data_IF_926271426698
#
_entry.id   IF_926271426698
#
_cell.length_a   1.000
_cell.length_b   1.000
_cell.length_c   1.000
_cell.angle_alpha   90.00
_cell.angle_beta   90.00
_cell.angle_gamma   90.00
#
_symmetry.space_group_name_H-M   'P 1'
#
loop_
_entity.id
_entity.type
_entity.pdbx_description
1 polymer ?
#
# COMPACT_ATOMS: atom_id res chain seq x y z
N UNK A 1 -9.30 -42.71 8.59
CA UNK A 1 -8.10 -42.08 8.54
C UNK A 1 -7.80 -40.79 9.26
N UNK A 2 -6.51 -40.91 10.66
CA UNK A 2 -6.97 -39.45 11.10
C UNK A 2 -6.54 -38.37 10.60
N UNK A 3 -6.85 -37.18 11.32
CA UNK A 3 -6.52 -35.76 10.28
C UNK A 3 -5.58 -35.62 10.26
N UNK A 4 -4.24 -36.15 11.38
CA UNK A 4 -3.10 -35.73 10.82
C UNK A 4 -2.49 -36.43 9.49
N UNK A 5 -2.94 -37.63 9.50
CA UNK A 5 -2.76 -38.64 8.13
C UNK A 5 -3.09 -37.95 7.08
N UNK A 6 -3.71 -37.09 7.01
CA UNK A 6 -4.77 -37.31 6.03
C UNK A 6 -4.34 -35.50 5.52
N UNK A 7 -4.21 -34.66 6.23
CA UNK A 7 -3.86 -33.73 6.08
C UNK A 7 -2.50 -32.82 5.24
N UNK A 8 -3.08 -32.16 4.08
CA UNK A 8 -1.59 -32.06 3.46
C UNK A 8 -0.25 -31.46 4.69
N UNK A 9 0.83 -31.75 4.23
CA UNK A 9 2.19 -31.11 4.83
C UNK A 9 2.20 -29.72 5.15
N UNK A 10 1.96 -29.07 3.88
CA UNK A 10 1.93 -27.40 4.04
C UNK A 10 0.62 -26.98 4.82
N UNK A 11 -1.04 -27.22 5.33
CA UNK A 11 -1.39 -27.03 6.03
C UNK A 11 -0.96 -27.52 7.48
N UNK A 12 -0.37 -28.63 7.85
CA UNK A 12 0.24 -28.96 9.28
C UNK A 12 1.17 -28.25 9.67
N UNK A 13 1.89 -27.34 8.64
CA UNK A 13 3.13 -26.57 9.31
C UNK A 13 2.74 -25.42 9.36
N UNK A 14 2.11 -24.82 8.56
CA UNK A 14 1.07 -23.40 9.03
C UNK A 14 0.55 -23.95 10.41
N UNK A 15 -0.32 -24.59 10.55
CA UNK A 15 -0.83 -25.11 11.85
C UNK A 15 -0.17 -24.77 13.23
N UNK A 16 1.25 -25.39 13.08
CA UNK A 16 2.18 -25.12 13.87
C UNK A 16 2.64 -24.20 13.95
N UNK A 17 2.43 -22.88 13.21
CA UNK A 17 3.24 -21.86 13.40
C UNK A 17 1.53 -20.98 13.91
N UNK A 18 0.63 -21.32 14.04
CA UNK A 18 -0.68 -20.80 14.88
C UNK A 18 -0.29 -19.83 16.56
N UNK A 19 -1.11 -18.52 16.38
CA UNK A 19 -0.99 -18.20 17.92
C UNK A 19 -1.47 -18.56 18.74
N UNK A 20 -1.20 -18.37 19.88
CA UNK A 20 -2.35 -18.76 21.50
C UNK A 20 -3.81 -18.75 21.28
N UNK A 21 -3.88 -17.16 20.69
CA UNK A 21 -4.92 -16.69 20.24
C UNK A 21 -5.85 -17.28 18.87
N UNK A 22 -4.90 -17.92 18.22
CA UNK A 22 -5.71 -18.06 16.94
C UNK A 22 -6.35 -19.88 17.10
N UNK A 23 -5.64 -20.18 18.25
CA UNK A 23 -5.55 -21.79 18.29
C UNK A 23 -7.25 -21.56 19.19
N UNK A 24 -6.95 -20.56 20.47
CA UNK A 24 -8.19 -20.35 21.43
C UNK A 24 -9.96 -19.98 20.75
N UNK A 25 -9.77 -19.43 18.88
CA UNK A 25 -10.66 -18.75 18.05
C UNK A 25 -10.85 -20.38 17.28
N UNK A 26 -10.28 -21.07 17.12
CA UNK A 26 -10.17 -22.34 16.05
C UNK A 26 -10.93 -23.69 17.47
N UNK A 27 -10.70 -23.55 18.65
CA UNK A 27 -11.25 -24.57 19.34
C UNK A 27 -12.30 -23.93 19.84
N UNK A 28 -12.43 -22.49 19.79
CA UNK A 28 -14.29 -22.16 20.01
C UNK A 28 -15.00 -22.67 18.65
N UNK A 29 -14.43 -22.75 17.31
CA UNK A 29 -15.25 -22.78 16.37
C UNK A 29 -15.84 -24.33 16.10
N UNK A 30 -14.54 -24.70 16.85
CA UNK A 30 -14.63 -26.69 16.49
C UNK A 30 -15.74 -26.65 17.96
N UNK A 31 -15.95 -26.22 19.13
CA UNK A 31 -16.49 -26.54 20.19
C UNK A 31 -15.72 -28.03 20.92
N UNK A 32 -14.61 -27.64 20.84
CA UNK A 32 -13.15 -27.73 21.71
C UNK A 32 -13.43 -27.23 23.40
N UNK A 33 -14.35 -28.40 24.45
CA UNK A 33 -14.35 -27.80 25.37
C UNK A 33 -12.69 -28.36 26.16
N UNK A 34 -12.99 -27.56 27.16
CA UNK A 34 -11.99 -27.90 28.37
C UNK A 34 -10.36 -28.01 27.98
N UNK A 35 -10.27 -27.05 26.70
CA UNK A 35 -8.80 -26.71 26.22
C UNK A 35 -8.07 -25.43 26.65
N UNK A 36 -7.14 -25.57 26.99
CA UNK A 36 -6.28 -24.33 27.58
C UNK A 36 -4.78 -23.86 26.84
N UNK A 37 -4.73 -23.38 25.69
CA UNK A 37 -4.00 -22.72 25.52
C UNK A 37 -1.99 -21.83 26.63
N UNK A 38 -3.15 -21.74 27.67
CA UNK A 38 -2.01 -20.15 28.61
C UNK A 38 -0.72 -20.82 28.77
N UNK A 39 -0.30 -22.12 28.79
CA UNK A 39 1.05 -22.37 29.16
C UNK A 39 1.50 -23.54 28.14
N UNK A 40 0.92 -23.42 26.82
CA UNK A 40 1.19 -24.15 25.62
C UNK A 40 2.65 -23.90 25.09
N UNK A 41 3.55 -24.38 25.18
CA UNK A 41 4.81 -23.93 24.77
C UNK A 41 4.77 -24.35 22.77
N UNK A 42 3.78 -25.16 22.38
CA UNK A 42 3.76 -25.15 21.29
C UNK A 42 2.00 -25.37 21.12
N UNK A 43 1.27 -24.30 20.80
CA UNK A 43 -0.23 -24.03 20.69
C UNK A 43 -1.39 -24.38 19.66
N UNK A 44 -0.42 -24.42 18.68
CA UNK A 44 -0.89 -25.27 16.84
C UNK A 44 -0.80 -26.53 17.28
N UNK A 45 0.50 -27.05 17.52
CA UNK A 45 0.95 -28.75 17.76
C UNK A 45 -0.16 -29.38 18.62
N UNK A 46 -0.81 -28.56 20.15
CA UNK A 46 -1.41 -29.26 20.74
C UNK A 46 -3.38 -29.12 19.91
N UNK A 47 -3.45 -27.96 19.65
CA UNK A 47 -4.43 -27.93 18.73
C UNK A 47 -4.87 -29.09 17.36
N UNK A 48 -4.09 -29.24 16.99
CA UNK A 48 -4.00 -30.38 15.63
C UNK A 48 -4.16 -32.18 16.43
N UNK A 49 -3.05 -32.30 17.67
CA UNK A 49 -3.79 -33.44 18.54
C UNK A 49 -4.75 -33.17 18.99
N UNK A 50 -5.77 -32.18 19.56
CA UNK A 50 -6.87 -32.80 19.80
C UNK A 50 -7.95 -32.77 19.12
N UNK A 51 -7.66 -32.05 17.84
CA UNK A 51 -8.99 -31.91 16.23
C UNK A 51 -8.50 -33.70 16.01
N UNK A 52 -7.33 -34.00 16.21
CA UNK A 52 -7.09 -35.43 15.49
C UNK A 52 -7.75 -36.67 16.26
N UNK A 53 -7.43 -36.19 18.33
CA UNK A 53 -8.31 -37.25 18.87
C UNK A 53 -9.67 -37.15 18.77
N UNK A 54 -10.76 -36.40 18.32
CA UNK A 54 -11.83 -35.91 18.12
C UNK A 54 -12.52 -36.33 17.14
N UNK A 55 -11.86 -36.84 16.21
CA UNK A 55 -11.66 -37.19 14.79
C UNK A 55 -12.50 -36.51 13.71
N UNK A 56 -11.97 -35.37 14.10
CA UNK A 56 -11.98 -33.81 12.57
C UNK A 56 -10.94 -34.49 11.44
N UNK A 57 -11.89 -34.72 10.13
CA UNK A 57 -11.57 -35.36 9.08
C UNK A 57 -10.60 -33.61 8.19
N UNK A 58 -9.55 -33.97 7.29
CA UNK A 58 -9.14 -32.73 7.03
C UNK A 58 -10.02 -31.76 5.62
N UNK A 59 -11.41 -31.97 5.90
CA UNK A 59 -12.47 -31.31 5.39
C UNK A 59 -12.66 -30.42 6.30
N UNK A 60 -12.91 -30.93 7.41
CA UNK A 60 -13.56 -30.42 8.76
C UNK A 60 -12.75 -29.15 9.17
N UNK A 61 -11.57 -29.93 9.21
CA UNK A 61 -10.29 -28.62 9.28
C UNK A 61 -10.47 -27.40 8.73
N UNK A 62 -10.67 -27.87 7.38
CA UNK A 62 -10.69 -26.39 6.58
C UNK A 62 -12.04 -25.61 6.50
N UNK A 63 -13.04 -26.23 6.64
CA UNK A 63 -13.84 -25.84 7.51
C UNK A 63 -14.03 -25.12 8.30
N UNK A 64 -13.66 -25.51 9.25
CA UNK A 64 -13.35 -24.74 11.03
C UNK A 64 -12.48 -23.68 10.63
N UNK A 65 -11.48 -23.76 9.99
CA UNK A 65 -10.39 -22.56 9.68
C UNK A 65 -11.17 -22.01 9.13
N UNK A 66 -11.97 -21.73 7.86
CA UNK A 66 -12.85 -20.92 7.31
C UNK A 66 -13.79 -20.01 8.50
N UNK A 67 -13.67 -20.85 8.78
CA UNK A 67 -15.34 -19.91 9.59
C UNK A 67 -14.43 -19.58 11.04
N UNK A 68 -13.77 -20.15 11.75
CA UNK A 68 -12.67 -19.07 12.71
C UNK A 68 -12.17 -18.04 12.17
N UNK A 69 -11.65 -17.62 10.84
CA UNK A 69 -11.08 -16.56 10.07
C UNK A 69 -12.27 -15.48 9.55
N UNK A 70 -13.58 -16.52 9.17
CA UNK A 70 -14.49 -15.23 8.79
C UNK A 70 -15.06 -14.61 9.55
N UNK A 71 -15.32 -15.36 11.15
CA UNK A 71 -16.16 -14.69 12.46
C UNK A 71 -15.00 -14.31 12.78
N UNK A 72 -13.74 -13.93 12.89
CA UNK A 72 -13.00 -12.95 13.47
C UNK A 72 -12.80 -11.35 12.73
N UNK A 73 -13.03 -11.87 11.11
CA UNK A 73 -13.40 -10.67 9.91
C UNK A 73 -14.87 -10.41 9.72
N UNK A 74 -15.40 -10.52 10.52
CA UNK A 74 -16.87 -10.26 10.83
C UNK A 74 -17.34 -9.56 11.61
N UNK A 75 -16.14 -9.30 12.98
CA UNK A 75 -16.93 -8.86 13.58
C UNK A 75 -15.73 -7.21 14.21
N UNK A 76 -15.16 -6.90 13.97
CA UNK A 76 -14.33 -5.84 14.08
C UNK A 76 -14.68 -4.53 13.06
N UNK A 77 -14.39 -4.71 11.39
CA UNK A 77 -14.34 -3.32 11.09
C UNK A 77 -14.95 -3.29 9.92
N UNK A 78 -15.79 -2.51 9.37
CA UNK A 78 -16.98 -2.59 8.37
C UNK A 78 -16.93 -1.03 7.55
N UNK A 79 -16.38 -0.92 7.29
CA UNK A 79 -15.60 0.24 6.15
C UNK A 79 -17.07 0.73 5.59
N UNK A 80 -17.42 1.60 5.22
CA UNK A 80 -18.77 2.32 4.56
C UNK A 80 -17.97 2.22 3.00
N UNK A 81 -16.91 2.01 2.35
CA UNK A 81 -16.41 2.03 1.47
C UNK A 81 -15.02 1.91 1.28
N UNK A 82 -14.46 0.93 0.00
CA UNK A 82 -12.65 0.94 0.27
C UNK A 82 -12.14 1.83 -1.02
N UNK A 83 -11.52 3.04 -0.88
CA UNK A 83 -10.98 3.31 -2.33
C UNK A 83 -9.75 3.81 -1.78
N UNK A 84 -9.38 3.20 -3.24
CA UNK A 84 -7.64 3.48 -3.64
C UNK A 84 -7.54 4.88 -4.65
N UNK A 85 -6.34 5.42 -4.57
CA UNK A 85 -5.96 6.96 -5.24
C UNK A 85 -4.81 6.34 -5.55
N UNK A 86 -4.11 5.86 -6.59
CA UNK A 86 -2.85 5.58 -7.01
C UNK A 86 -2.10 7.26 -8.03
N UNK A 87 -1.30 7.28 -7.87
CA UNK A 87 -0.50 8.36 -8.63
C UNK A 87 0.59 8.17 -9.01
N UNK A 88 0.78 7.94 -10.32
CA UNK A 88 1.85 7.96 -10.95
C UNK A 88 2.85 8.71 -11.95
N UNK A 89 3.76 9.17 -11.99
CA UNK A 89 4.22 10.29 -12.26
C UNK A 89 5.47 10.01 -12.85
N UNK A 90 5.66 9.81 -14.21
CA UNK A 90 6.76 9.50 -14.46
C UNK A 90 7.40 10.14 -16.49
N UNK A 91 6.55 10.97 -16.76
CA UNK A 91 6.57 12.34 -18.03
C UNK A 91 6.71 13.21 -17.72
N UNK A 92 8.22 13.22 -16.94
CA UNK A 92 8.47 14.85 -16.59
C UNK A 92 8.56 15.83 -17.26
N UNK A 93 8.49 16.81 -17.60
CA UNK A 93 8.93 17.81 -18.59
C UNK A 93 10.45 18.24 -18.09
N UNK A 94 10.72 18.62 -16.90
CA UNK A 94 11.82 19.22 -16.66
C UNK A 94 13.12 18.97 -15.98
N UNK A 95 12.04 17.37 -15.20
CA UNK A 95 13.19 16.50 -14.31
C UNK A 95 13.60 15.64 -15.31
N UNK A 96 14.49 14.65 -14.76
CA UNK A 96 14.17 13.07 -15.40
C UNK A 96 13.20 12.24 -15.74
N UNK A 97 12.75 11.36 -16.85
CA UNK A 97 12.06 10.75 -17.05
C UNK A 97 11.87 9.19 -15.97
N UNK A 98 11.21 8.94 -15.67
CA UNK A 98 10.73 7.41 -14.60
C UNK A 98 10.24 6.59 -15.86
N UNK A 99 10.88 5.46 -15.20
CA UNK A 99 9.82 4.07 -16.24
C UNK A 99 8.83 3.04 -15.89
N UNK A 100 8.41 3.18 -14.20
CA UNK A 100 7.95 2.39 -13.42
C UNK A 100 6.68 2.62 -12.97
N UNK A 101 6.36 4.32 -12.67
CA UNK A 101 5.53 4.98 -11.94
C UNK A 101 3.97 4.42 -12.40
N UNK A 102 3.89 4.70 -13.58
CA UNK A 102 2.38 4.44 -14.74
C UNK A 102 2.42 2.80 -14.53
N UNK A 103 3.13 2.02 -14.67
CA UNK A 103 3.32 0.71 -14.45
C UNK A 103 2.50 0.04 -12.95
N UNK A 104 3.54 0.71 -11.90
CA UNK A 104 3.48 0.63 -10.49
C UNK A 104 1.76 0.66 -9.82
N UNK A 105 1.56 1.48 -10.86
CA UNK A 105 -0.26 1.96 -10.34
C UNK A 105 -1.27 1.15 -10.81
N UNK A 106 -0.61 0.40 -12.57
CA UNK A 106 -2.11 -0.10 -12.96
C UNK A 106 -2.07 -1.94 -12.76
N UNK A 107 -0.43 -2.24 -11.85
CA UNK A 107 -0.48 -3.79 -11.20
C UNK A 107 -1.09 -3.65 -9.61
N UNK A 108 -0.68 -2.72 -9.07
CA UNK A 108 -1.32 -2.56 -8.05
C UNK A 108 -2.86 -1.93 -7.43
N UNK A 109 -2.98 -1.24 -8.96
CA UNK A 109 -4.88 -1.12 -8.97
C UNK A 109 -6.13 -2.49 -9.12
N UNK A 110 -4.97 -3.28 -10.15
CA UNK A 110 -5.46 -4.90 -10.50
C UNK A 110 -5.72 -5.48 -9.41
N UNK A 111 -4.93 -5.37 -8.43
CA UNK A 111 -4.99 -6.29 -7.20
C UNK A 111 -6.13 -5.59 -6.30
N UNK A 112 -5.76 -4.37 -5.93
CA UNK A 112 -5.98 -3.90 -4.90
C UNK A 112 -7.90 -3.88 -5.23
N UNK A 113 -8.38 -4.00 -6.51
CA UNK A 113 -9.95 -4.40 -7.21
C UNK A 113 -10.24 -5.51 -6.53
N UNK A 114 -9.45 -6.37 -7.04
CA UNK A 114 -10.17 -7.60 -5.84
C UNK A 114 -10.41 -7.67 -4.65
N UNK A 115 -9.19 -6.95 -3.98
CA UNK A 115 -9.82 -6.40 -2.75
C UNK A 115 -11.23 -5.63 -2.45
N UNK A 116 -11.84 -5.63 -3.27
CA UNK A 116 -13.19 -4.52 -3.49
C UNK A 116 -13.04 -3.39 -3.35
N UNK A 117 -11.63 -2.53 -3.42
CA UNK A 117 -11.51 -1.08 -3.82
C UNK A 117 -11.77 -0.79 -4.70
N UNK A 118 -12.82 0.65 -5.00
CA UNK A 118 -13.03 1.30 -5.84
C UNK A 118 -11.74 2.34 -6.19
N UNK A 119 -10.86 2.00 -7.72
CA UNK A 119 -9.36 2.49 -7.55
C UNK A 119 -9.75 3.33 -8.81
N UNK A 120 -8.97 4.44 -8.58
CA UNK A 120 -8.53 5.87 -9.22
C UNK A 120 -7.29 5.92 -9.65
N UNK A 121 -6.81 6.12 -10.75
CA UNK A 121 -5.63 6.13 -11.14
C UNK A 121 -5.37 7.31 -12.20
N UNK A 122 -4.36 7.93 -11.55
CA UNK A 122 -3.89 9.41 -11.72
C UNK A 122 -2.48 9.31 -12.49
N UNK A 123 -2.61 9.43 -13.81
CA UNK A 123 -1.15 9.53 -14.78
C UNK A 123 -0.68 10.67 -15.30
N UNK A 124 0.63 10.85 -14.67
CA UNK A 124 1.59 12.04 -15.26
C UNK A 124 0.50 13.42 -15.13
N UNK A 125 0.70 14.05 -14.27
CA UNK A 125 -0.82 14.50 -14.23
C UNK A 125 0.02 15.99 -12.93
N UNK A 126 -0.38 17.47 -13.30
CA UNK A 126 0.23 18.62 -13.56
C UNK A 126 0.22 18.96 -11.81
N UNK A 127 1.01 19.77 -11.07
CA UNK A 127 0.38 19.73 -9.71
C UNK A 127 -0.62 20.66 -9.68
N UNK A 128 -1.64 21.57 -10.41
CA UNK A 128 -3.09 22.52 -10.13
C UNK A 128 -4.12 21.43 -10.81
N UNK A 129 -3.95 20.57 -11.52
CA UNK A 129 -4.92 19.38 -11.63
C UNK A 129 -5.39 18.65 -10.81
N UNK A 130 -3.64 18.20 -10.31
CA UNK A 130 -3.82 17.31 -8.88
C UNK A 130 -4.32 17.46 -7.64
N UNK A 131 -3.99 18.97 -7.75
CA UNK A 131 -4.26 19.55 -6.02
C UNK A 131 -5.94 19.99 -6.33
N UNK A 132 -6.78 20.20 -7.54
CA UNK A 132 -8.00 20.31 -7.96
C UNK A 132 -8.37 18.49 -7.91
N UNK A 133 -8.03 17.60 -8.23
CA UNK A 133 -8.88 16.51 -8.59
C UNK A 133 -8.94 15.63 -6.96
N UNK A 134 -7.73 15.69 -6.36
CA UNK A 134 -7.96 15.37 -4.92
C UNK A 134 -8.95 16.20 -4.28
N UNK A 135 -9.17 17.72 -3.71
CA UNK A 135 -9.97 17.82 -3.36
C UNK A 135 -11.90 17.17 -3.48
N UNK A 136 -11.66 17.52 -5.27
CA UNK A 136 -13.28 16.70 -5.79
C UNK A 136 -13.19 15.18 -5.38
N UNK A 137 -12.34 14.66 -5.70
CA UNK A 137 -12.81 13.14 -5.60
C UNK A 137 -12.84 12.83 -3.79
N UNK A 138 -12.14 13.52 -2.89
CA UNK A 138 -12.34 13.14 -1.51
C UNK A 138 -13.50 14.36 -1.14
N UNK A 139 -14.52 14.44 -1.34
CA UNK A 139 -15.51 15.27 -1.31
C UNK A 139 -16.80 14.45 -1.35
N UNK A 140 -16.86 13.13 -2.11
CA UNK A 140 -17.76 12.21 -2.96
C UNK A 140 -17.04 10.79 -2.08
N UNK A 141 -15.97 10.69 -1.28
CA UNK A 141 -15.42 9.37 -0.11
C UNK A 141 -16.79 9.79 0.44
N UNK A 142 -17.70 8.65 0.83
CA UNK A 142 -18.64 8.49 2.27
C UNK A 142 -17.41 8.42 3.95
N UNK A 143 -17.96 9.04 4.75
CA UNK A 143 -17.18 8.96 5.91
C UNK A 143 -16.88 6.89 6.37
N UNK A 144 -15.68 6.95 7.29
CA UNK A 144 -15.87 5.80 8.08
C UNK A 144 -15.37 4.67 6.90
N UNK A 145 -14.89 5.68 5.68
CA UNK A 145 -14.48 4.83 4.45
C UNK A 145 -12.49 4.22 4.74
N UNK A 146 -12.41 3.17 4.38
CA UNK A 146 -10.73 2.97 3.89
C UNK A 146 -10.48 3.93 2.86
N UNK A 147 -9.38 4.68 2.92
CA UNK A 147 -8.86 5.08 2.38
C UNK A 147 -7.39 4.67 1.44
N UNK A 148 -6.98 3.95 0.57
CA UNK A 148 -5.27 4.49 0.41
C UNK A 148 -5.34 5.15 -1.00
N UNK A 149 -3.81 6.00 -0.66
CA UNK A 149 -3.29 6.13 -1.41
C UNK A 149 -1.42 6.07 -1.73
N UNK A 150 -1.60 5.84 -2.85
CA UNK A 150 -0.05 5.30 -3.39
C UNK A 150 0.46 6.41 -4.59
N UNK A 151 1.81 7.12 -3.97
CA UNK A 151 2.44 7.82 -5.07
C UNK A 151 3.52 6.90 -5.47
N UNK A 152 3.56 6.82 -6.86
CA UNK A 152 5.18 6.87 -7.33
C UNK A 152 5.34 8.36 -8.36
N UNK A 153 6.87 8.50 -8.06
CA UNK A 153 7.57 9.46 -8.99
C UNK A 153 7.88 10.14 -8.44
N UNK A 154 8.94 11.45 -8.79
CA UNK A 154 9.59 12.11 -8.05
C UNK A 154 9.79 13.05 -6.47
N UNK A 155 10.16 12.94 -6.01
CA UNK A 155 9.67 13.26 -4.81
C UNK A 155 11.38 14.05 -4.14
N UNK A 156 10.56 15.11 -2.73
CA UNK A 156 12.05 15.46 -2.05
C UNK A 156 11.28 16.05 -0.51
N UNK A 157 11.85 16.48 0.30
CA UNK A 157 12.25 16.25 1.41
C UNK A 157 12.32 18.26 2.09
N UNK A 158 12.01 18.93 2.74
CA UNK A 158 12.24 20.39 2.71
C UNK A 158 11.35 21.02 4.38
N UNK A 159 12.58 20.91 4.66
CA UNK A 159 11.82 21.50 6.32
C UNK A 159 11.15 20.53 7.27
N UNK A 160 11.49 18.85 7.14
CA UNK A 160 10.63 18.02 7.40
C UNK A 160 9.45 17.71 6.40
N UNK A 161 9.03 18.20 5.48
CA UNK A 161 7.76 18.43 4.99
C UNK A 161 8.27 17.92 3.36
N UNK A 162 7.10 16.79 3.28
CA UNK A 162 7.45 15.28 2.26
C UNK A 162 7.20 16.18 1.05
N UNK A 163 7.43 16.27 0.10
CA UNK A 163 6.87 16.98 -1.18
C UNK A 163 6.90 16.25 -2.77
N UNK A 164 5.67 16.03 -2.96
CA UNK A 164 5.56 14.84 -4.05
C UNK A 164 5.26 15.65 -5.48
N UNK A 165 6.39 15.28 -6.32
CA UNK A 165 6.61 16.54 -7.35
C UNK A 165 5.67 16.13 -9.03
N UNK A 166 5.08 16.86 -8.95
CA UNK A 166 4.34 16.71 -9.98
C UNK A 166 5.08 17.12 -11.85
N UNK A 167 4.73 16.64 -12.92
CA UNK A 167 5.09 16.67 -14.04
C UNK A 167 5.63 17.45 -14.77
N UNK A 168 5.20 18.58 -13.65
CA UNK A 168 5.21 19.84 -14.43
C UNK A 168 6.17 21.07 -13.47
N UNK A 169 6.96 20.44 -12.29
CA UNK A 169 7.73 20.41 -11.63
C UNK A 169 8.78 21.38 -12.30
N UNK A 170 9.41 22.19 -12.17
CA UNK A 170 10.63 22.65 -12.68
C UNK A 170 11.74 22.19 -12.34
N UNK A 171 13.38 21.91 -12.86
CA UNK A 171 14.57 21.77 -12.32
C UNK A 171 15.15 22.71 -11.23
N UNK A 172 14.68 24.06 -11.42
CA UNK A 172 15.14 25.08 -10.81
C UNK A 172 14.31 26.06 -10.44
N UNK A 173 14.32 26.91 -9.20
CA UNK A 173 13.52 27.85 -8.62
C UNK A 173 11.41 27.26 -8.53
N UNK A 174 11.89 25.91 -7.68
CA UNK A 174 10.39 25.20 -7.22
C UNK A 174 9.78 26.21 -6.41
N UNK A 175 8.94 26.81 -6.66
CA UNK A 175 7.53 27.28 -6.29
C UNK A 175 6.81 25.96 -5.24
N UNK A 176 6.05 26.80 -3.76
CA UNK A 176 4.75 25.56 -3.61
C UNK A 176 3.49 25.50 -4.15
N UNK A 177 3.21 25.65 -5.45
CA UNK A 177 2.10 25.61 -6.85
C UNK A 177 3.09 24.54 -7.26
N UNK A 178 4.15 23.95 -7.48
CA UNK A 178 4.69 22.98 -8.09
C UNK A 178 4.64 21.81 -7.74
N UNK A 179 4.16 21.47 -6.69
CA UNK A 179 4.27 20.22 -5.31
C UNK A 179 3.06 20.17 -4.99
N UNK A 180 2.54 18.79 -4.37
CA UNK A 180 1.49 18.85 -3.44
C UNK A 180 2.51 18.13 -1.94
N UNK A 181 2.07 18.89 -0.83
CA UNK A 181 3.41 18.03 0.53
C UNK A 181 1.97 16.79 0.57
N UNK A 182 2.75 16.43 1.40
CA UNK A 182 2.17 15.19 2.27
C UNK A 182 0.90 15.83 3.25
N UNK A 183 1.09 16.69 4.00
CA UNK A 183 0.35 17.65 4.83
C UNK A 183 -1.50 17.88 4.16
N UNK A 184 -0.94 18.47 2.69
CA UNK A 184 -1.89 18.72 2.11
C UNK A 184 -2.68 17.42 1.81
N UNK A 185 -1.90 16.05 1.23
CA UNK A 185 -2.50 14.95 1.07
C UNK A 185 -3.71 14.61 2.07
N UNK A 186 -2.81 14.64 3.27
CA UNK A 186 -3.25 14.42 4.39
C UNK A 186 -4.65 15.03 4.88
N UNK A 187 -4.28 16.45 4.95
CA UNK A 187 -5.35 16.95 5.64
C UNK A 187 -6.98 16.90 4.15
N UNK A 188 -6.57 16.72 3.52
CA UNK A 188 -7.62 16.56 2.06
C UNK A 188 -8.70 14.96 2.85
N UNK A 189 -7.46 14.12 2.61
CA UNK A 189 -7.92 12.76 3.12
C UNK A 189 -9.14 12.68 4.61
N UNK A 190 -8.40 13.57 5.53
CA UNK A 190 -9.08 14.17 6.49
C UNK A 190 -10.76 14.26 6.57
N UNK A 191 -10.78 14.99 5.47
CA UNK A 191 -11.94 15.81 4.75
C UNK A 191 -13.77 14.23 5.14
N UNK A 192 -12.89 13.41 4.31
CA UNK A 192 -13.80 12.27 4.38
C UNK A 192 -14.01 11.64 5.62
N UNK A 193 -13.16 11.27 7.14
CA UNK A 193 -13.29 10.81 8.13
C UNK A 193 -12.75 9.53 8.20
N UNK A 194 -12.02 9.11 7.26
CA UNK A 194 -11.58 7.39 7.41
C UNK A 194 -11.27 6.66 8.50
N UNK A 195 -12.14 5.69 8.47
CA UNK A 195 -11.92 4.51 9.50
C UNK A 195 -10.44 4.25 9.16
N UNK A 196 -10.00 4.15 7.95
CA UNK A 196 -7.99 3.99 7.81
C UNK A 196 -8.00 4.83 6.66
N UNK A 197 -6.77 5.12 7.01
CA UNK A 197 -5.64 6.14 6.03
C UNK A 197 -4.45 5.31 5.97
N UNK A 198 -4.22 4.81 4.80
CA UNK A 198 -3.07 4.26 4.24
C UNK A 198 -2.55 5.04 2.96
N UNK A 199 -1.48 5.62 3.48
CA UNK A 199 -0.46 6.56 2.69
C UNK A 199 0.69 5.75 2.38
N UNK A 200 0.89 5.16 1.31
CA UNK A 200 2.49 4.88 0.76
C UNK A 200 3.29 5.85 -0.44
N UNK A 201 4.26 5.63 -0.14
CA UNK A 201 5.25 6.53 -0.72
C UNK A 201 6.79 6.59 -1.49
N UNK A 202 6.17 5.80 -2.80
CA UNK A 202 7.76 5.17 -3.44
C UNK A 202 8.06 6.58 -4.30
N UNK A 203 8.96 7.34 -3.61
CA UNK A 203 9.83 8.31 -3.54
C UNK A 203 11.45 8.90 -3.19
N UNK A 204 11.72 9.32 -3.87
CA UNK A 204 13.11 9.62 -3.28
C UNK A 204 12.63 10.71 -2.16
N UNK A 205 13.76 10.92 -1.12
CA UNK A 205 13.49 12.04 -0.19
C UNK A 205 14.88 12.74 -0.02
N UNK A 206 15.66 12.87 -1.06
CA UNK A 206 16.32 14.08 -1.37
C UNK A 206 16.33 15.11 -1.14
N UNK A 207 17.09 15.74 0.20
CA UNK A 207 16.41 17.32 0.85
C UNK A 207 16.98 18.13 -0.69
N UNK A 208 16.40 19.32 -0.59
CA UNK A 208 16.52 20.34 -1.82
C UNK A 208 17.81 21.34 -1.24
N UNK A 209 18.33 21.66 -1.54
CA UNK A 209 19.74 22.64 -1.47
C UNK A 209 18.64 24.18 -0.76
N UNK A 210 19.29 24.32 -0.19
CA UNK A 210 18.39 25.27 0.75
C UNK A 210 18.95 27.00 -0.13
N UNK A 211 20.08 27.22 -0.66
CA UNK A 211 21.07 28.10 -1.03
C UNK A 211 19.90 28.52 -2.42
N UNK A 212 19.59 27.61 -3.14
CA UNK A 212 18.96 27.79 -5.03
C UNK A 212 17.32 27.36 -4.46
N UNK A 213 16.98 27.89 -3.42
CA UNK A 213 15.58 27.30 -3.02
C UNK A 213 15.13 28.33 -1.53
N UNK A 214 15.86 29.27 -1.42
CA UNK A 214 15.73 30.04 0.19
C UNK A 214 14.30 30.82 -0.03
N UNK A 215 13.42 31.17 -1.64
CA UNK A 215 12.04 31.49 -0.72
C UNK A 215 11.03 30.39 -0.37
N UNK A 216 11.12 29.39 -1.30
CA UNK A 216 10.43 28.21 -1.15
C UNK A 216 11.05 27.73 0.82
N UNK A 217 11.90 27.37 1.29
CA UNK A 217 12.13 27.49 2.70
C UNK A 217 11.54 28.22 3.57
N UNK A 218 11.64 29.60 3.08
CA UNK A 218 10.28 30.38 3.68
C UNK A 218 9.08 30.33 3.80
N UNK A 219 8.54 30.36 2.57
CA UNK A 219 7.29 29.92 2.90
C UNK A 219 6.39 29.09 3.27
N UNK A 220 7.34 27.51 3.09
CA UNK A 220 7.08 26.48 3.86
C UNK A 220 7.26 26.52 5.78
N UNK A 221 8.36 27.37 6.34
CA UNK A 221 8.56 27.30 7.43
C UNK A 221 6.93 28.17 8.21
N UNK A 222 5.96 28.67 7.47
CA UNK A 222 4.86 29.34 7.71
C UNK A 222 3.56 27.98 8.41
N UNK A 223 3.99 27.27 7.37
CA UNK A 223 2.95 26.20 7.13
C UNK A 223 2.17 25.39 8.65
N UNK A 224 0.70 25.05 7.59
CA UNK A 224 -0.09 24.21 7.67
C UNK A 224 -0.38 23.07 9.15
N UNK A 225 -1.03 23.32 10.17
CA UNK A 225 -1.70 22.24 11.07
C UNK A 225 -1.85 21.14 10.83
N UNK A 226 -0.81 19.93 11.33
CA UNK A 226 -1.04 18.70 11.15
C UNK A 226 -2.41 17.88 11.35
N UNK A 227 -2.97 17.26 10.66
CA UNK A 227 -4.70 16.67 11.44
C UNK A 227 -4.09 15.84 11.64
N UNK A 228 -4.15 15.23 13.41
CA UNK A 228 -4.23 13.78 13.81
C UNK A 228 -4.88 12.55 13.28
N UNK A 229 -4.48 12.14 12.23
CA UNK A 229 -5.59 11.04 11.86
C UNK A 229 -5.44 9.80 12.80
N UNK A 230 -6.69 9.68 13.29
CA UNK A 230 -7.11 8.02 14.00
C UNK A 230 -6.71 7.28 12.93
N UNK A 231 -6.23 5.93 13.12
CA UNK A 231 -5.67 4.82 12.28
C UNK A 231 -5.06 5.00 10.82
N UNK A 232 -4.10 6.34 11.03
CA UNK A 232 -3.48 6.46 9.87
C UNK A 232 -1.61 5.10 9.62
N UNK A 233 -2.09 4.77 8.75
CA UNK A 233 -0.49 4.30 8.30
C UNK A 233 0.21 4.99 7.19
N UNK A 234 1.17 5.29 7.48
CA UNK A 234 2.24 5.95 6.35
C UNK A 234 3.56 5.02 6.19
N UNK A 235 3.47 4.79 4.89
CA UNK A 235 4.68 3.89 4.24
C UNK A 235 5.73 4.69 3.52
N UNK A 236 7.29 4.75 3.33
CA UNK A 236 8.03 5.22 2.73
C UNK A 236 9.23 4.18 1.84
N UNK A 237 9.43 4.25 0.71
CA UNK A 237 9.94 3.07 0.01
C UNK A 237 11.48 3.89 0.91
N UNK A 238 11.79 4.65 1.40
CA UNK A 238 13.29 5.06 1.47
C UNK A 238 13.38 5.80 2.64
N UNK A 239 14.33 5.81 3.35
CA UNK A 239 14.84 6.73 4.51
C UNK A 239 15.09 8.22 4.18
N UNK A 240 14.66 9.16 5.06
CA UNK A 240 15.51 10.55 4.77
C UNK A 240 16.84 10.37 3.88
N UNK A 241 16.73 11.63 3.41
CA UNK A 241 18.51 11.83 2.59
C UNK A 241 18.63 10.43 1.53
N UNK A 242 17.56 9.43 1.47
CA UNK A 242 18.05 8.54 0.29
C UNK A 242 17.20 8.25 -1.08
N UNK A 243 17.71 7.64 -2.30
CA UNK A 243 16.85 7.10 -3.15
C UNK A 243 16.04 6.26 -3.27
N UNK A 244 15.10 6.27 -3.72
CA UNK A 244 13.81 4.86 -4.25
C UNK A 244 14.52 4.98 -5.66
N UNK A 245 14.50 3.21 -6.00
CA UNK A 245 15.24 2.73 -7.23
C UNK A 245 14.03 1.75 -7.64
N UNK A 246 14.91 1.90 -8.95
CA UNK A 246 13.36 1.47 -10.18
C UNK A 246 14.37 -0.06 -10.85
N UNK A 247 13.69 -1.16 -11.22
CA UNK A 247 14.17 -1.77 -11.82
C UNK A 247 13.77 -2.15 -13.12
N UNK A 248 14.49 -1.68 -14.16
CA UNK A 248 14.77 -1.75 -15.15
C UNK A 248 15.00 -2.66 -15.99
N UNK A 249 14.61 -3.57 -16.48
CA UNK A 249 15.50 -4.72 -17.63
C UNK A 249 15.58 -4.19 -18.96
N UNK A 250 16.66 -4.47 -19.29
CA UNK A 250 16.98 -3.81 -20.79
C UNK A 250 17.00 -4.81 -21.69
N UNK A 251 16.62 -5.39 -22.50
CA UNK A 251 16.74 -6.31 -23.67
C UNK A 251 17.71 -6.07 -24.83
N UNK A 252 18.77 -6.14 -24.76
CA UNK A 252 19.97 -5.66 -25.48
C UNK A 252 20.06 -6.53 -27.22
N UNK A 253 20.21 -5.30 -27.99
CA UNK A 253 20.33 -5.52 -29.81
C UNK A 253 22.00 -6.49 -29.46
N UNK A 254 22.74 -6.18 -28.59
CA UNK A 254 24.35 -6.26 -29.09
C UNK A 254 24.57 -6.85 -27.48
N UNK A 255 25.79 -7.53 -27.55
CA UNK A 255 26.67 -7.97 -25.70
C UNK A 255 27.31 -6.92 -25.51
N UNK A 256 27.40 -6.48 -24.12
CA UNK A 256 27.47 -5.40 -23.23
C UNK A 256 28.72 -6.14 -22.72
N UNK A 257 29.81 -5.10 -22.51
CA UNK A 257 30.97 -5.72 -21.79
C UNK A 257 30.42 -4.91 -20.00
N UNK A 258 31.17 -5.44 -19.18
CA UNK A 258 30.08 -5.22 -17.76
C UNK A 258 30.67 -4.04 -17.23
N UNK A 259 30.46 -2.72 -17.44
CA UNK A 259 30.51 -1.79 -17.06
C UNK A 259 29.44 -1.12 -16.43
N UNK A 260 29.48 -0.48 -15.41
CA UNK A 260 28.13 -0.06 -14.71
C UNK A 260 27.43 0.91 -14.92
N UNK A 261 27.38 1.31 -15.90
CA UNK A 261 26.24 2.00 -16.67
C UNK A 261 26.78 1.80 -17.90
N UNK A 262 25.09 1.92 -17.94
CA UNK A 262 24.99 1.23 -19.80
C UNK A 262 23.98 2.51 -20.32
N UNK A 263 24.46 3.04 -21.40
CA UNK A 263 23.60 4.18 -22.40
C UNK A 263 22.95 3.30 -23.66
N UNK A 264 21.52 3.57 -23.50
CA UNK A 264 20.70 2.56 -23.95
C UNK A 264 20.82 3.19 -25.72
N UNK A 265 21.35 2.51 -26.67
CA UNK A 265 21.43 1.93 -27.55
C UNK A 265 20.48 1.89 -28.90
N UNK A 266 20.41 2.20 -30.20
CA UNK A 266 19.26 1.92 -31.06
C UNK A 266 19.27 0.75 -30.99
N UNK A 267 17.97 0.24 -31.19
CA UNK A 267 17.15 -1.63 -30.87
C UNK A 267 17.51 -2.18 -29.52
N UNK A 268 17.47 -1.38 -28.81
CA UNK A 268 17.78 -1.64 -27.03
C UNK A 268 15.82 -1.63 -27.25
N UNK A 269 15.36 -3.11 -26.21
CA UNK A 269 14.02 -2.46 -25.54
C UNK A 269 13.84 -2.61 -23.99
N UNK A 270 13.54 -1.55 -23.48
CA UNK A 270 13.47 -1.19 -22.31
C UNK A 270 12.06 -1.91 -21.94
N UNK A 271 12.40 -3.10 -21.06
CA UNK A 271 11.11 -4.05 -20.32
C UNK A 271 10.96 -3.16 -19.15
N UNK A 272 9.68 -2.48 -19.05
CA UNK A 272 9.05 -2.03 -17.90
C UNK A 272 8.90 -2.54 -17.20
N UNK A 273 9.90 -2.90 -15.94
CA UNK A 273 9.78 -3.51 -14.99
C UNK A 273 9.08 -3.29 -13.51
N UNK A 274 8.65 -3.34 -12.27
CA UNK A 274 7.81 -2.27 -11.74
C UNK A 274 8.99 -2.04 -10.89
N UNK A 275 8.84 -1.00 -9.92
CA UNK A 275 9.49 -0.62 -8.63
C UNK A 275 10.13 -1.75 -7.27
N UNK A 276 11.02 -1.84 -7.11
CA UNK A 276 10.82 -2.56 -5.76
C UNK A 276 9.79 -2.66 -4.86
N UNK A 277 9.49 -1.55 -4.32
CA UNK A 277 8.58 -0.82 -3.43
C UNK A 277 7.14 -1.36 -4.14
N UNK A 278 6.73 -1.09 -5.31
CA UNK A 278 5.37 -1.21 -6.12
C UNK A 278 6.00 -2.79 -6.07
N UNK A 279 6.48 -3.88 -6.55
CA UNK A 279 6.57 -5.53 -6.58
C UNK A 279 6.12 -6.19 -5.02
N UNK A 280 7.08 -5.27 -4.35
CA UNK A 280 6.68 -6.17 -3.14
C UNK A 280 5.60 -5.76 -2.33
N UNK A 281 4.71 -4.53 -2.51
CA UNK A 281 3.52 -4.26 -2.41
C UNK A 281 2.56 -5.69 -3.13
N UNK A 282 2.72 -5.44 -4.58
CA UNK A 282 2.21 -6.31 -5.16
C UNK A 282 1.99 -7.80 -4.88
N UNK A 283 3.07 -8.12 -4.00
CA UNK A 283 3.41 -9.98 -3.85
C UNK A 283 2.98 -10.13 -2.07
N UNK A 284 2.55 -8.91 -1.33
CA UNK A 284 1.90 -9.08 -0.02
C UNK A 284 0.50 -7.99 0.13
N UNK A 285 -0.16 -7.50 -0.72
CA UNK A 285 -1.12 -6.61 -0.75
C UNK A 285 -2.22 -8.01 -0.56
N UNK A 286 -2.32 -8.94 -1.03
CA UNK A 286 -3.59 -9.99 -0.89
C UNK A 286 -3.35 -10.88 0.16
N UNK A 287 -2.40 -11.11 1.33
CA UNK A 287 -1.65 -11.37 2.08
C UNK A 287 -3.25 -10.91 3.33
N UNK A 288 -3.83 -11.87 3.96
CA UNK A 288 -5.24 -12.31 4.95
C UNK A 288 -4.03 -11.99 6.51
N UNK A 289 -3.81 -10.78 6.35
CA UNK A 289 -3.02 -10.16 7.64
C UNK A 289 -3.56 -8.44 7.79
N UNK A 290 -3.15 -7.82 9.02
CA UNK A 290 -3.39 -6.56 9.41
C UNK A 290 -2.83 -5.67 8.80
N UNK A 291 -2.95 -4.29 8.23
CA UNK A 291 -2.40 -3.90 7.78
C UNK A 291 -0.65 -3.71 7.84
N UNK A 292 -0.39 -3.51 9.06
CA UNK A 292 0.49 -2.81 9.47
C UNK A 292 1.26 -4.57 9.36
N UNK A 293 1.29 -5.41 9.93
CA UNK A 293 1.77 -6.57 9.46
C UNK A 293 2.29 -6.44 7.89
N UNK A 294 1.18 -6.07 7.34
CA UNK A 294 1.76 -6.22 5.63
C UNK A 294 2.44 -5.53 4.92
N UNK A 295 2.36 -4.58 6.08
CA UNK A 295 3.52 -2.97 5.36
C UNK A 295 4.79 -4.05 5.69
N UNK A 296 4.95 -4.52 7.12
CA UNK A 296 6.11 -4.73 7.77
C UNK A 296 6.74 -5.71 6.79
N UNK A 297 6.01 -6.86 6.28
CA UNK A 297 6.11 -7.65 5.38
C UNK A 297 7.15 -6.76 3.73
N UNK A 298 6.23 -5.92 3.16
CA UNK A 298 6.65 -5.18 1.97
C UNK A 298 8.44 -4.42 2.49
N UNK A 299 8.08 -4.00 3.73
CA UNK A 299 9.97 -3.31 3.97
C UNK A 299 10.49 -4.77 4.02
N UNK A 300 10.52 -5.41 4.81
CA UNK A 300 11.24 -6.83 4.36
C UNK A 300 11.57 -6.97 3.46
N UNK A 301 10.60 -7.40 2.20
CA UNK A 301 11.15 -7.67 0.98
C UNK A 301 12.06 -6.84 0.24
N UNK A 302 11.94 -4.99 0.49
CA UNK A 302 12.29 -4.08 0.17
C UNK A 302 13.83 -4.10 0.67
N UNK A 303 14.10 -4.51 1.91
CA UNK A 303 15.18 -4.06 2.78
C UNK A 303 16.10 -5.55 2.21
N UNK A 304 15.47 -6.37 1.81
CA UNK A 304 16.42 -7.88 1.85
C UNK A 304 16.69 -7.87 -0.13
N UNK A 305 15.89 -6.84 -0.74
CA UNK A 305 16.34 -7.10 -2.55
C UNK A 305 17.42 -5.97 -2.49
N UNK A 306 16.99 -4.70 -1.99
CA UNK A 306 18.26 -3.27 -1.99
C UNK A 306 18.82 -3.06 -0.91
N UNK A 307 19.80 -3.36 -0.55
CA UNK A 307 21.06 -3.14 -0.11
C UNK A 307 20.79 -1.49 0.80
N UNK A 308 21.00 -0.84 -0.30
CA UNK A 308 20.85 0.69 -0.22
C UNK A 308 19.70 1.34 0.11
N UNK A 309 18.45 0.37 -0.06
CA UNK A 309 16.80 1.21 0.34
C UNK A 309 16.58 0.56 1.52
N UNK A 310 15.79 1.71 2.25
CA UNK A 310 15.59 1.44 4.31
C UNK A 310 14.15 1.88 3.71
N UNK A 311 13.36 1.10 3.72
CA UNK A 311 11.53 1.52 4.09
C UNK A 311 11.29 2.27 5.20
N UNK A 312 10.93 2.73 5.46
CA UNK A 312 10.58 3.16 6.85
C UNK A 312 8.39 3.37 6.99
N UNK A 313 7.76 3.22 8.35
CA UNK A 313 6.66 3.05 8.46
C UNK A 313 6.49 4.37 9.64
N UNK A 314 5.62 4.93 9.68
CA UNK A 314 4.83 5.32 10.78
C UNK A 314 3.06 5.25 10.85
N UNK A 315 2.90 4.55 12.13
CA UNK A 315 1.70 4.34 12.20
C UNK A 315 0.89 5.25 13.73
N UNK A 316 -0.39 5.48 13.52
CA UNK A 316 -1.24 5.95 14.63
C UNK A 316 -2.25 5.36 14.91
N UNK A 317 -2.73 4.41 15.90
CA UNK A 317 -4.07 3.87 16.36
C UNK A 317 -4.47 2.65 14.83
N UNK A 318 -3.66 1.95 14.20
CA UNK A 318 -4.31 1.35 13.29
C UNK A 318 -4.57 0.00 13.46
N UNK A 319 -5.04 -0.58 14.65
CA UNK A 319 -5.11 -1.75 15.62
C UNK A 319 -5.67 -2.89 14.48
N UNK A 320 -5.50 -3.49 13.74
CA UNK A 320 -6.15 -4.63 13.26
C UNK A 320 -6.87 -4.94 11.97
N UNK A 321 -6.92 -3.92 11.38
CA UNK A 321 -7.72 -3.26 10.18
C UNK A 321 -6.94 -4.41 8.98
N UNK A 322 -7.87 -4.91 8.05
CA UNK A 322 -7.16 -5.62 7.18
C UNK A 322 -7.82 -5.11 5.72
N UNK A 323 -6.79 -4.85 4.73
CA UNK A 323 -6.80 -4.74 3.15
C UNK A 323 -8.49 -5.77 2.93
N UNK A 324 -8.58 -6.31 3.31
CA UNK A 324 -10.02 -7.92 3.13
C UNK A 324 -11.24 -7.50 4.09
N UNK A 325 -11.14 -6.43 4.59
CA UNK A 325 -12.33 -6.27 5.37
C UNK A 325 -13.63 -5.64 4.56
N UNK A 326 -15.04 -5.98 4.77
CA UNK A 326 -15.79 -6.40 3.42
C UNK A 326 -16.78 -4.71 3.65
N UNK A 327 -16.68 -3.78 2.95
CA UNK A 327 -17.11 -2.76 2.66
C UNK A 327 -18.85 -3.07 2.71
N UNK A 328 -19.28 -1.93 3.66
CA UNK A 328 -20.78 -2.19 3.68
C UNK A 328 -21.57 -1.26 2.90
N UNK A 329 -21.06 -0.27 2.17
CA UNK A 329 -21.86 0.70 1.42
C UNK A 329 -22.20 -0.25 -0.22
N UNK A 330 -22.53 0.70 -1.28
CA UNK A 330 -23.10 0.70 -2.46
C UNK A 330 -21.88 0.48 -3.21
N UNK A 331 -21.21 0.11 -3.50
CA UNK A 331 -19.75 0.60 -4.66
C UNK A 331 -20.19 0.95 -5.46
N UNK A 332 -21.43 0.65 -6.44
CA UNK A 332 -21.68 0.70 -7.44
C UNK A 332 -22.02 2.20 -7.76
N UNK A 333 -22.62 2.62 -6.40
CA UNK A 333 -23.09 4.32 -6.46
C UNK A 333 -21.76 5.30 -6.41
N UNK A 334 -20.62 4.80 -5.43
CA UNK A 334 -20.13 5.61 -5.05
C UNK A 334 -19.25 5.57 -6.64
N UNK A 335 -18.82 4.12 -7.20
CA UNK A 335 -17.93 4.26 -8.68
C UNK A 335 -18.91 5.47 -9.67
N UNK A 336 -19.84 5.35 -9.59
CA UNK A 336 -21.03 6.54 -10.56
C UNK A 336 -20.56 7.65 -10.19
N UNK A 337 -20.66 8.01 -9.30
CA UNK A 337 -20.34 9.38 -8.07
C UNK A 337 -18.46 10.04 -8.88
N UNK A 338 -17.39 8.71 -8.35
CA UNK A 338 -16.22 9.07 -8.70
C UNK A 338 -16.08 9.71 -10.21
N UNK A 339 -16.58 8.41 -10.84
CA UNK A 339 -16.57 8.72 -12.76
C UNK A 339 -17.60 10.09 -12.96
N UNK A 340 -18.38 10.61 -12.78
CA UNK A 340 -19.30 11.69 -12.92
C UNK A 340 -17.85 12.99 -12.52
N UNK A 341 -17.32 13.35 -11.39
CA UNK A 341 -16.18 13.60 -10.81
C UNK A 341 -15.24 13.99 -11.81
N UNK A 342 -14.83 12.67 -12.38
CA UNK A 342 -13.56 12.74 -13.00
C UNK A 342 -13.99 12.83 -14.69
N UNK A 343 -15.10 12.98 -14.82
CA UNK A 343 -15.58 13.17 -16.26
C UNK A 343 -15.76 14.90 -16.57
N UNK A 344 -15.50 15.41 -15.45
CA UNK A 344 -15.24 16.81 -15.19
C UNK A 344 -13.82 17.64 -14.96
N UNK A 345 -13.29 16.90 -14.57
CA UNK A 345 -11.62 17.41 -14.44
C UNK A 345 -10.60 16.73 -15.51
N UNK A 346 -10.53 15.82 -16.46
CA UNK A 346 -9.48 15.46 -17.08
C UNK A 346 -9.62 14.32 -17.41
N UNK A 347 -9.41 14.04 -18.90
CA UNK A 347 -9.74 12.42 -19.56
C UNK A 347 -8.35 11.70 -19.22
N UNK A 348 -7.15 11.73 -18.79
CA UNK A 348 -6.26 10.93 -18.20
C UNK A 348 -6.45 10.31 -16.83
N UNK A 349 -7.41 10.75 -16.44
CA UNK A 349 -8.16 9.97 -15.21
C UNK A 349 -9.10 8.63 -15.20
N UNK A 350 -8.38 7.46 -14.83
CA UNK A 350 -8.64 5.94 -14.82
C UNK A 350 -9.89 6.07 -13.49
N UNK A 351 -11.14 5.75 -13.59
CA UNK A 351 -11.72 5.06 -12.40
C UNK A 351 -12.04 3.85 -12.58
N UNK A 352 -11.40 2.68 -12.18
CA UNK A 352 -11.62 1.54 -12.40
C UNK A 352 -12.54 0.91 -10.88
#
# INVERSE_FOLDING_TARGET
MSLLQTLPYKDYERALKFTKEQCEIIAKVADLRNISFLDAGKPGEMLMKQLDRQGYSANQYKQILNSAFITRKATFYKPQAKVAILIGNEQYIHLAKLATPATDCDHLGKKLKTLGFTVITLKNITSGVLKNVLVHLLEVVPNDSYCLVFYAGHGCEICNTKCLLSIDCPSENIQPQHFITENFLLNQVAKCKPDLCVLLMDMCRVNLDRNNNQNLFAQLLTTEEYSIHKNLLVGYSTLADHAAYEVVQIELSHSVDSKLTYELKTGDQVIHGASQYASALCDHIEDDCDVASLIDKVHGDVENAAKKQRPIKLQCGVAKRSLHDPATGDSSLLLKNLQKVVKQLNDNIIVL
#
